data_IF_088617306692
#
_entry.id   IF_088617306692
#
_cell.length_a   1.000
_cell.length_b   1.000
_cell.length_c   1.000
_cell.angle_alpha   90.00
_cell.angle_beta   90.00
_cell.angle_gamma   90.00
#
_symmetry.space_group_name_H-M   'P 1'
#
loop_
_entity.id
_entity.type
_entity.pdbx_description
1 polymer ?
#
# COMPACT_ATOMS: atom_id res chain seq x y z
N UNK A 1 22.33 -23.97 1.35
CA UNK A 1 20.64 -23.85 1.29
C UNK A 1 20.30 -23.90 -0.34
N UNK A 2 19.03 -24.33 -1.03
CA UNK A 2 18.76 -23.89 -2.22
C UNK A 2 18.01 -22.97 -1.70
N UNK A 3 17.90 -21.47 -2.25
CA UNK A 3 17.01 -20.70 -1.64
C UNK A 3 15.95 -21.11 -2.42
N UNK A 4 14.29 -21.36 -1.73
CA UNK A 4 13.65 -21.42 -1.99
C UNK A 4 13.27 -20.43 -3.36
N UNK A 5 12.93 -20.22 -3.95
CA UNK A 5 12.30 -19.87 -5.24
C UNK A 5 10.51 -19.36 -4.83
N UNK A 6 10.90 -18.17 -4.60
CA UNK A 6 9.39 -17.80 -3.77
C UNK A 6 8.15 -17.25 -5.09
N UNK A 7 6.73 -17.86 -4.91
CA UNK A 7 6.31 -17.61 -5.96
C UNK A 7 5.25 -16.27 -5.68
N UNK A 8 4.58 -16.24 -6.85
CA UNK A 8 3.46 -14.10 -6.72
C UNK A 8 2.69 -15.04 -5.92
N UNK A 9 2.12 -13.58 -4.82
CA UNK A 9 1.05 -14.09 -4.24
C UNK A 9 -0.27 -13.93 -4.99
N UNK A 10 -0.55 -13.33 -6.32
CA UNK A 10 -1.60 -12.69 -7.10
C UNK A 10 -2.47 -13.59 -7.28
N UNK A 11 -3.78 -13.75 -7.28
CA UNK A 11 -4.76 -14.54 -7.27
C UNK A 11 -4.93 -14.94 -8.47
N UNK A 12 -4.18 -16.06 -8.96
CA UNK A 12 -4.14 -16.97 -10.39
C UNK A 12 -2.44 -16.61 -10.95
N UNK A 13 -1.95 -15.77 -10.22
CA UNK A 13 -0.64 -16.08 -10.57
C UNK A 13 0.43 -17.01 -10.55
N UNK A 14 0.84 -18.08 -11.03
CA UNK A 14 1.81 -18.94 -10.42
C UNK A 14 3.66 -18.90 -11.22
N UNK A 15 3.73 -17.52 -11.57
CA UNK A 15 4.92 -17.17 -11.61
C UNK A 15 5.85 -17.03 -10.68
N UNK A 16 7.11 -16.79 -10.86
CA UNK A 16 8.29 -16.70 -9.83
C UNK A 16 8.43 -15.52 -9.33
N UNK A 17 8.14 -15.28 -8.03
CA UNK A 17 8.19 -13.60 -7.02
C UNK A 17 9.66 -12.89 -7.59
N UNK A 18 10.03 -11.56 -8.84
CA UNK A 18 11.04 -11.24 -8.13
C UNK A 18 11.25 -11.25 -7.16
N UNK A 19 12.92 -11.63 -7.13
CA UNK A 19 14.18 -10.64 -5.76
C UNK A 19 13.94 -9.55 -5.82
N UNK A 20 13.78 -9.09 -4.59
CA UNK A 20 13.95 -7.53 -4.59
C UNK A 20 12.73 -6.49 -4.78
N UNK A 21 12.29 -6.37 -6.35
CA UNK A 21 11.82 -5.74 -6.65
C UNK A 21 10.38 -6.39 -6.56
N UNK A 22 9.88 -7.29 -6.55
CA UNK A 22 8.65 -8.07 -5.69
C UNK A 22 8.04 -7.98 -4.91
N UNK A 23 8.67 -7.69 -3.77
CA UNK A 23 8.27 -7.00 -2.54
C UNK A 23 6.93 -6.13 -2.69
N UNK A 24 5.49 -6.48 -2.39
CA UNK A 24 4.86 -5.45 -1.92
C UNK A 24 5.13 -4.71 -0.47
N UNK A 25 5.59 -3.42 0.05
CA UNK A 25 5.20 -3.37 1.43
C UNK A 25 4.14 -2.90 1.74
N UNK A 26 3.22 -2.98 1.48
CA UNK A 26 1.93 -3.11 1.82
C UNK A 26 0.37 -3.91 2.30
N UNK A 27 0.87 -5.05 1.40
CA UNK A 27 0.68 -5.81 1.58
C UNK A 27 1.30 -7.31 2.22
N UNK A 28 3.12 -7.08 2.39
CA UNK A 28 4.08 -8.20 2.66
C UNK A 28 3.90 -9.24 1.56
N UNK A 29 3.45 -8.53 0.50
CA UNK A 29 3.39 -10.18 -0.56
C UNK A 29 4.65 -9.83 -1.44
N UNK A 30 4.90 -11.43 -2.07
CA UNK A 30 6.13 -11.50 -3.26
C UNK A 30 5.05 -10.97 -4.55
N UNK A 31 5.54 -10.85 -5.71
CA UNK A 31 4.94 -10.58 -6.56
C UNK A 31 5.83 -10.60 -7.96
N UNK A 32 5.36 -11.21 -8.85
CA UNK A 32 6.41 -11.29 -10.29
C UNK A 32 6.73 -10.28 -10.92
N UNK A 33 7.42 -10.21 -12.11
CA UNK A 33 7.34 -8.78 -13.03
C UNK A 33 6.32 -8.22 -13.54
N UNK A 34 4.90 -9.08 -13.69
CA UNK A 34 4.01 -8.08 -14.26
C UNK A 34 2.79 -8.29 -12.94
N UNK A 35 2.86 -8.76 -11.71
CA UNK A 35 1.95 -8.33 -10.74
C UNK A 35 2.78 -7.39 -9.69
N UNK A 36 3.60 -6.50 -9.59
CA UNK A 36 4.65 -5.68 -9.03
C UNK A 36 3.93 -4.62 -8.70
N UNK A 37 2.88 -3.89 -9.40
CA UNK A 37 2.37 -3.03 -9.55
C UNK A 37 1.13 -3.38 -8.58
N UNK A 38 0.64 -2.09 -7.36
CA UNK A 38 -0.34 -2.38 -6.72
C UNK A 38 -1.95 -2.94 -7.25
N UNK A 39 -2.19 -2.07 -8.42
CA UNK A 39 -3.40 -2.44 -9.37
C UNK A 39 -3.42 -4.29 -9.61
N UNK A 40 -2.14 -4.17 -10.28
CA UNK A 40 -2.10 -5.79 -10.75
C UNK A 40 -2.44 -6.83 -9.99
N UNK A 41 -2.20 -6.68 -8.70
CA UNK A 41 -1.88 -8.04 -7.83
C UNK A 41 -3.35 -7.49 -6.65
N UNK A 42 -4.64 -6.41 -7.07
CA UNK A 42 -5.52 -5.73 -6.26
C UNK A 42 -4.77 -5.53 -4.76
N UNK A 43 -3.71 -4.97 -4.36
CA UNK A 43 -3.55 -4.67 -3.13
C UNK A 43 -4.39 -4.46 -2.34
N UNK A 44 -4.33 -5.50 -0.88
CA UNK A 44 -5.67 -5.15 0.11
C UNK A 44 -5.29 -4.26 0.85
N UNK A 45 -3.55 -4.03 1.20
CA UNK A 45 -3.22 -2.86 1.81
C UNK A 45 -2.86 -1.55 1.22
N UNK A 46 -3.69 -1.05 0.16
CA UNK A 46 -4.05 0.04 -0.54
C UNK A 46 -5.10 0.63 0.63
N UNK A 47 -6.31 -0.21 0.61
CA UNK A 47 -7.38 0.44 1.09
C UNK A 47 -7.18 0.76 2.81
N UNK A 48 -6.55 0.35 3.59
CA UNK A 48 -6.53 0.18 5.23
C UNK A 48 -5.41 1.93 5.23
N UNK A 49 -4.51 1.85 4.26
CA UNK A 49 -3.77 2.78 4.41
C UNK A 49 -4.42 3.91 4.10
N UNK A 50 -4.79 4.22 2.71
CA UNK A 50 -6.10 5.57 2.56
C UNK A 50 -6.48 5.68 3.49
N UNK A 51 -6.97 5.27 4.53
CA UNK A 51 -7.82 5.87 5.81
C UNK A 51 -7.16 6.54 6.58
N UNK A 52 -6.11 5.53 7.11
CA UNK A 52 -5.11 6.11 8.29
C UNK A 52 -4.58 7.52 7.67
N UNK A 53 -4.15 7.88 5.93
CA UNK A 53 -3.86 9.25 5.89
C UNK A 53 -4.85 10.32 5.67
N UNK A 54 -6.22 9.92 5.18
CA UNK A 54 -7.31 10.23 5.24
C UNK A 54 -7.42 10.87 6.66
N UNK A 55 -7.45 9.79 8.21
CA UNK A 55 -7.69 10.49 9.21
C UNK A 55 -6.59 11.73 9.67
N UNK A 56 -5.58 11.11 9.24
CA UNK A 56 -4.16 12.14 9.88
C UNK A 56 -4.78 13.31 9.11
N UNK A 57 -4.32 13.36 8.03
CA UNK A 57 -4.71 14.68 6.98
C UNK A 57 -5.80 15.30 7.32
N UNK A 58 -7.03 14.71 7.66
CA UNK A 58 -8.18 15.70 8.60
C UNK A 58 -8.13 16.23 10.15
N UNK A 59 -7.06 15.28 10.28
CA UNK A 59 -7.21 15.70 12.04
C UNK A 59 -5.79 16.86 11.83
N UNK A 60 -5.37 17.26 11.08
CA UNK A 60 -4.10 18.05 10.89
C UNK A 60 -5.02 19.69 10.45
N UNK A 61 -5.38 19.16 8.83
CA UNK A 61 -6.67 20.50 8.32
C UNK A 61 -7.83 20.99 9.63
N UNK A 62 -8.04 19.91 10.69
CA UNK A 62 -8.83 20.53 11.46
C UNK A 62 -8.40 21.27 12.43
N UNK A 63 -6.90 21.38 12.97
CA UNK A 63 -6.29 21.24 14.03
C UNK A 63 -5.38 23.10 13.42
N UNK A 64 -5.22 23.15 12.46
CA UNK A 64 -4.55 24.62 11.96
C UNK A 64 -5.72 25.00 11.02
N UNK A 65 -7.20 25.11 10.90
CA UNK A 65 -8.52 25.61 10.90
C UNK A 65 -8.48 26.98 11.78
N UNK A 66 -7.84 27.92 10.46
CA UNK A 66 -8.11 29.56 11.10
C UNK A 66 -9.35 30.00 11.52
N UNK A 67 -9.85 30.12 12.73
CA UNK A 67 -11.22 30.33 13.10
C UNK A 67 -11.15 32.07 12.62
N UNK A 68 -12.02 32.35 11.86
CA UNK A 68 -11.85 33.71 12.60
C UNK A 68 -12.94 34.43 13.64
N UNK A 69 -11.91 34.80 14.44
CA UNK A 69 -12.74 35.83 15.53
C UNK A 69 -13.51 36.81 15.15
N UNK A 70 -14.75 36.64 15.49
CA UNK A 70 -15.90 37.67 15.00
C UNK A 70 -15.61 38.53 16.39
N UNK A 71 -15.46 39.69 16.15
CA UNK A 71 -15.90 40.26 17.31
C UNK A 71 -14.47 41.50 17.83
N UNK A 72 -13.95 42.49 16.89
CA UNK A 72 -13.95 43.71 18.46
C UNK A 72 -14.78 44.94 17.48
#
# INVERSE_FOLDING_TARGET
MPAKKIRCTAKDCRDAAQRIVGDCGFCQGHFCGKHRLLEDHKCSGLEDCKKESHERNAAQLESERTQMIRGV
#
